data_IF_724846048606
#
_entry.id   IF_724846048606
#
_cell.length_a   1.000
_cell.length_b   1.000
_cell.length_c   1.000
_cell.angle_alpha   90.00
_cell.angle_beta   90.00
_cell.angle_gamma   90.00
#
_symmetry.space_group_name_H-M   'P 1'
#
loop_
_entity.id
_entity.type
_entity.pdbx_description
1 polymer ?
#
# COMPACT_ATOMS: atom_id res chain seq x y z
N UNK A 1 -4.66 25.38 25.57
CA UNK A 1 -5.13 24.48 24.22
C UNK A 1 -5.95 23.28 25.13
N UNK A 2 -6.92 23.25 25.41
CA UNK A 2 -7.69 21.86 26.50
C UNK A 2 -7.25 20.05 25.72
N UNK A 3 -6.77 19.56 26.70
CA UNK A 3 -5.64 18.01 26.40
C UNK A 3 -6.96 17.36 26.00
N UNK A 4 -7.30 16.99 24.91
CA UNK A 4 -8.23 16.37 24.56
C UNK A 4 -8.74 14.43 25.01
N UNK A 5 -9.37 14.62 25.78
CA UNK A 5 -9.24 13.22 27.05
C UNK A 5 -10.11 11.71 25.82
N UNK A 6 -9.54 11.15 24.74
CA UNK A 6 -9.68 10.37 24.74
C UNK A 6 -10.58 9.07 25.08
N UNK A 7 -10.27 8.97 26.50
CA UNK A 7 -11.11 8.24 27.38
C UNK A 7 -12.62 8.19 27.07
N UNK A 8 -13.24 10.12 26.80
CA UNK A 8 -14.45 9.70 26.80
C UNK A 8 -15.05 9.51 25.35
N UNK A 9 -14.20 9.33 24.36
CA UNK A 9 -14.88 8.78 23.14
C UNK A 9 -15.86 7.62 23.29
N UNK A 10 -16.17 6.90 22.35
CA UNK A 10 -16.78 5.55 22.08
C UNK A 10 -15.81 4.71 21.31
N UNK A 11 -16.22 3.33 22.32
CA UNK A 11 -15.22 2.74 22.03
C UNK A 11 -15.80 1.72 20.77
N UNK A 12 -15.13 1.88 19.84
CA UNK A 12 -15.53 1.42 18.49
C UNK A 12 -14.30 0.26 17.81
N UNK A 13 -14.48 -0.79 17.28
CA UNK A 13 -14.04 -1.59 17.01
C UNK A 13 -13.20 -1.50 14.95
N UNK A 14 -12.00 -0.69 15.04
CA UNK A 14 -11.84 0.13 13.87
C UNK A 14 -10.70 -0.99 12.96
N UNK A 15 -10.82 -1.26 11.95
CA UNK A 15 -9.85 -1.53 11.21
C UNK A 15 -9.44 -0.65 10.11
N UNK A 16 -8.44 -0.13 10.44
CA UNK A 16 -8.13 1.00 9.04
C UNK A 16 -6.96 0.88 7.83
N UNK A 17 -7.16 0.80 6.65
CA UNK A 17 -6.75 -0.03 5.77
C UNK A 17 -6.28 0.69 4.32
N UNK A 18 -5.19 0.50 4.20
CA UNK A 18 -4.64 1.14 2.98
C UNK A 18 -4.09 -0.15 1.92
N UNK A 19 -4.07 0.01 0.78
CA UNK A 19 -3.51 -0.55 -0.51
C UNK A 19 -2.06 -0.65 -0.58
N UNK A 20 -1.72 -1.31 -0.70
CA UNK A 20 -0.06 -1.31 -0.81
C UNK A 20 0.29 -0.92 -2.12
N UNK A 21 0.87 0.54 -2.12
CA UNK A 21 1.51 0.97 -3.84
C UNK A 21 0.35 0.89 -4.75
N UNK A 22 -1.29 1.07 -4.40
CA UNK A 22 -2.42 1.21 -5.64
C UNK A 22 -2.11 0.72 -6.97
N UNK A 23 -1.63 1.96 -7.11
CA UNK A 23 -1.55 2.17 -8.55
C UNK A 23 -0.63 0.90 -9.23
N UNK A 24 0.05 1.08 -8.66
CA UNK A 24 1.45 0.04 -9.29
C UNK A 24 1.02 -1.35 -9.10
N UNK A 25 0.55 -1.80 -7.69
CA UNK A 25 0.09 -2.94 -7.74
C UNK A 25 -1.16 -3.74 -8.73
N UNK A 26 -1.95 -2.77 -8.88
CA UNK A 26 -3.13 -2.94 -9.73
C UNK A 26 -2.55 -3.02 -11.38
N UNK A 27 -1.26 -2.20 -11.91
CA UNK A 27 -0.80 -2.49 -12.37
C UNK A 27 0.04 -3.70 -13.25
N UNK A 28 0.65 -3.90 -11.65
CA UNK A 28 1.78 -5.34 -11.70
C UNK A 28 0.62 -6.70 -11.88
N UNK A 29 -0.85 -6.50 -11.30
CA UNK A 29 -1.69 -7.66 -11.69
C UNK A 29 -2.68 -7.63 -12.74
N UNK A 30 -2.85 -6.95 -13.26
CA UNK A 30 -3.23 -6.86 -14.66
C UNK A 30 -2.64 -7.01 -15.54
N UNK A 31 -1.23 -7.08 -15.64
CA UNK A 31 -0.04 -7.83 -16.41
C UNK A 31 0.26 -9.70 -16.13
N UNK A 32 -0.69 -9.80 -15.41
CA UNK A 32 -0.12 -11.11 -14.39
C UNK A 32 1.20 -11.26 -13.60
N UNK A 33 1.83 -9.80 -13.19
CA UNK A 33 2.93 -10.07 -12.39
C UNK A 33 2.68 -10.03 -10.86
N UNK A 34 3.50 -10.33 -9.95
CA UNK A 34 3.65 -9.74 -8.75
C UNK A 34 4.28 -8.86 -8.16
N UNK A 35 2.70 -7.81 -7.73
CA UNK A 35 3.29 -6.32 -6.71
C UNK A 35 4.23 -6.24 -5.99
N UNK A 36 4.67 -7.37 -5.13
CA UNK A 36 5.89 -7.47 -4.39
C UNK A 36 7.45 -7.78 -5.18
N UNK A 37 7.29 -8.52 -6.07
CA UNK A 37 8.76 -8.62 -6.56
C UNK A 37 8.94 -8.09 -7.99
N UNK A 38 8.06 -7.35 -8.30
CA UNK A 38 7.99 -6.68 -9.78
C UNK A 38 8.35 -5.26 -9.57
N UNK A 39 9.52 -4.79 -10.12
CA UNK A 39 10.33 -3.08 -10.41
C UNK A 39 9.14 -2.58 -11.24
N UNK A 40 7.67 -1.78 -10.87
CA UNK A 40 6.93 -1.24 -11.65
C UNK A 40 6.63 0.52 -11.31
N UNK A 41 6.67 1.09 -11.58
CA UNK A 41 6.49 2.54 -11.20
C UNK A 41 5.33 3.45 -12.32
N UNK A 42 4.41 3.78 -11.83
CA UNK A 42 3.35 4.27 -12.86
C UNK A 42 3.36 5.83 -13.28
N UNK A 43 3.59 6.48 -14.07
CA UNK A 43 4.25 7.95 -14.07
C UNK A 43 2.85 8.85 -15.52
N UNK A 44 2.76 9.60 -15.00
CA UNK A 44 1.91 10.40 -15.92
C UNK A 44 2.27 10.91 -17.24
N UNK A 45 3.12 10.85 -17.30
CA UNK A 45 3.99 11.00 -18.65
C UNK A 45 5.35 10.14 -18.85
N UNK A 46 4.94 9.13 -19.20
CA UNK A 46 5.89 7.71 -19.40
C UNK A 46 6.96 7.88 -20.54
N UNK A 47 6.73 8.70 -21.23
CA UNK A 47 7.10 9.10 -22.70
C UNK A 47 8.20 10.41 -22.45
N UNK A 48 8.27 10.67 -21.21
CA UNK A 48 8.64 12.62 -21.40
C UNK A 48 9.68 13.00 -19.59
N UNK A 49 10.55 13.26 -19.37
CA UNK A 49 11.21 13.58 -18.91
C UNK A 49 11.08 13.90 -17.67
N UNK A 50 9.67 14.62 -17.32
CA UNK A 50 8.90 15.42 -16.71
C UNK A 50 7.83 15.13 -16.12
N UNK A 51 7.73 13.52 -16.28
CA UNK A 51 6.29 12.99 -15.95
C UNK A 51 6.66 12.79 -14.61
N UNK A 52 5.40 12.62 -14.16
CA UNK A 52 5.24 12.82 -12.33
C UNK A 52 5.11 11.09 -11.63
N UNK A 53 5.60 11.11 -10.62
CA UNK A 53 5.87 9.44 -10.63
C UNK A 53 4.08 9.30 -9.25
N UNK A 54 3.40 8.65 -9.85
CA UNK A 54 2.06 8.57 -9.05
C UNK A 54 2.17 7.20 -8.25
N UNK A 55 2.71 6.34 -8.56
CA UNK A 55 3.12 5.32 -7.49
C UNK A 55 3.70 4.35 -8.25
N UNK A 56 4.82 3.41 -7.05
CA UNK A 56 6.23 3.33 -7.37
C UNK A 56 5.53 1.43 -6.57
N UNK A 57 5.92 0.14 -7.11
CA UNK A 57 5.67 -1.25 -6.27
C UNK A 57 6.59 -0.74 -5.17
N UNK A 58 6.76 -1.89 -4.01
CA UNK A 58 7.73 -2.22 -3.32
C UNK A 58 9.23 -2.14 -3.66
N UNK A 59 9.30 -3.23 -4.51
CA UNK A 59 10.29 -3.14 -5.37
C UNK A 59 11.36 -2.18 -5.85
N UNK A 60 10.34 -1.22 -6.17
CA UNK A 60 10.91 -0.02 -7.06
C UNK A 60 11.62 1.10 -6.30
N UNK A 61 10.19 0.84 -4.81
CA UNK A 61 11.16 1.46 -4.14
C UNK A 61 12.62 1.33 -3.46
N UNK A 62 12.68 -0.14 -3.22
CA UNK A 62 13.91 -0.10 -2.60
C UNK A 62 15.01 -0.79 -3.60
N UNK A 63 15.11 -0.89 -4.57
CA UNK A 63 15.96 -0.34 -5.72
C UNK A 63 16.78 0.79 -5.49
N UNK A 64 15.89 1.73 -6.13
CA UNK A 64 15.89 3.00 -6.17
C UNK A 64 16.04 4.18 -5.32
N UNK A 65 15.68 3.36 -4.05
CA UNK A 65 16.09 4.31 -2.44
C UNK A 65 14.68 5.13 -2.42
N UNK A 66 14.20 4.93 -3.26
CA UNK A 66 12.45 5.88 -3.48
C UNK A 66 11.39 5.86 -2.23
N UNK A 67 11.03 6.59 -1.31
CA UNK A 67 10.27 6.33 0.09
C UNK A 67 8.98 7.24 -1.25
N UNK A 68 8.85 8.01 -1.56
CA UNK A 68 8.03 8.87 -1.75
C UNK A 68 7.34 9.24 -3.46
N UNK A 69 6.49 9.93 -3.88
CA UNK A 69 6.64 9.97 -5.42
C UNK A 69 7.89 11.51 -5.66
N UNK A 70 7.64 11.11 -6.45
CA UNK A 70 8.75 12.87 -7.23
C UNK A 70 8.45 12.68 -8.78
N UNK A 71 9.61 12.99 -9.67
CA UNK A 71 9.49 13.00 -10.93
C UNK A 71 10.25 12.43 -11.63
N UNK A 72 10.19 12.05 -13.15
CA UNK A 72 11.38 11.22 -13.30
C UNK A 72 12.51 11.73 -13.12
N UNK A 73 12.90 13.13 -13.17
CA UNK A 73 14.27 13.69 -12.98
C UNK A 73 15.01 13.41 -11.89
N UNK A 74 14.21 12.77 -10.72
CA UNK A 74 14.56 12.53 -9.39
C UNK A 74 15.31 11.20 -9.62
N UNK A 75 15.11 10.02 -10.33
CA UNK A 75 15.32 8.89 -10.58
C UNK A 75 17.10 8.85 -11.14
N UNK A 76 17.66 8.03 -10.87
CA UNK A 76 18.90 7.90 -10.60
C UNK A 76 19.39 7.34 -12.31
N UNK A 77 18.38 6.60 -13.29
CA UNK A 77 18.70 6.72 -14.43
C UNK A 77 17.73 7.96 -15.28
N UNK A 78 17.66 7.65 -16.58
CA UNK A 78 16.77 8.65 -17.52
C UNK A 78 15.91 7.23 -17.75
N UNK A 79 14.80 7.46 -17.78
CA UNK A 79 13.75 6.59 -18.28
C UNK A 79 13.35 6.46 -19.91
N UNK A 80 14.22 6.79 -20.60
CA UNK A 80 14.41 6.81 -22.18
C UNK A 80 15.22 5.35 -22.62
N UNK A 81 16.41 5.82 -22.52
CA UNK A 81 17.66 4.87 -22.88
C UNK A 81 17.72 4.18 -21.59
N UNK A 82 17.58 4.06 -20.77
CA UNK A 82 17.47 3.62 -19.13
C UNK A 82 18.94 3.21 -18.46
N UNK A 83 19.87 4.34 -19.05
CA UNK A 83 21.46 4.74 -18.70
C UNK A 83 21.22 5.39 -17.11
N UNK A 84 22.30 5.44 -16.66
CA UNK A 84 23.03 5.70 -14.97
C UNK A 84 22.63 7.80 -15.38
N UNK A 85 21.72 8.49 -14.73
CA UNK A 85 21.80 9.73 -14.50
C UNK A 85 22.70 10.04 -14.01
N UNK A 86 24.02 10.41 -13.93
CA UNK A 86 25.27 11.49 -12.95
C UNK A 86 24.40 12.32 -12.30
N UNK A 87 23.61 13.20 -13.31
CA UNK A 87 23.36 14.35 -12.88
C UNK A 87 22.48 14.29 -11.43
N UNK A 88 21.44 13.71 -12.02
CA UNK A 88 20.48 13.18 -10.89
C UNK A 88 21.14 12.35 -9.85
N UNK A 89 21.81 11.43 -9.94
CA UNK A 89 22.21 10.69 -8.60
C UNK A 89 23.24 11.80 -7.79
N UNK A 90 23.86 12.47 -8.50
CA UNK A 90 24.50 13.79 -7.58
C UNK A 90 23.33 14.61 -6.96
N UNK A 91 22.31 15.37 -7.41
CA UNK A 91 21.91 16.28 -7.36
C UNK A 91 20.63 15.77 -6.05
N UNK A 92 20.51 14.18 -6.06
CA UNK A 92 19.90 13.73 -4.43
C UNK A 92 21.27 13.43 -3.07
N UNK A 93 22.52 13.21 -3.46
CA UNK A 93 23.41 13.57 -2.29
C UNK A 93 23.70 11.35 -2.54
N UNK A 94 23.14 10.95 -3.36
CA UNK A 94 23.53 9.54 -3.65
C UNK A 94 25.28 9.08 -3.80
N UNK A 95 25.32 8.22 -3.27
CA UNK A 95 26.74 7.82 -2.87
C UNK A 95 27.33 7.30 -4.31
N UNK A 96 27.86 7.83 -5.13
CA UNK A 96 28.23 7.23 -6.44
C UNK A 96 29.29 6.24 -6.49
N UNK A 97 28.81 5.06 -6.77
CA UNK A 97 30.28 3.59 -6.72
C UNK A 97 29.60 2.85 -7.97
N UNK A 98 30.75 2.44 -8.36
CA UNK A 98 30.84 1.50 -9.72
C UNK A 98 29.50 0.31 -9.58
N UNK A 99 29.56 -0.51 -8.65
CA UNK A 99 28.15 -1.25 -8.08
C UNK A 99 27.40 -0.94 -8.00
N UNK A 100 27.05 0.85 -7.64
CA UNK A 100 25.70 1.38 -7.37
C UNK A 100 25.12 1.62 -8.93
N UNK A 101 26.18 1.98 -10.05
CA UNK A 101 26.04 2.13 -10.93
C UNK A 101 25.19 0.87 -11.77
N UNK A 102 26.06 -0.18 -12.08
CA UNK A 102 25.86 -1.41 -12.66
C UNK A 102 24.68 -1.63 -11.55
N UNK A 103 23.95 -1.84 -10.70
CA UNK A 103 23.26 -2.33 -9.90
C UNK A 103 21.91 -1.05 -10.49
N UNK A 104 21.89 0.14 -10.82
CA UNK A 104 20.89 1.17 -11.22
C UNK A 104 20.27 0.72 -12.63
N UNK A 105 21.39 0.41 -13.49
CA UNK A 105 21.65 0.04 -15.40
C UNK A 105 20.76 -1.60 -15.02
N UNK A 106 21.22 -1.95 -14.66
CA UNK A 106 20.65 -3.98 -14.22
C UNK A 106 19.04 -3.39 -14.52
N UNK A 107 18.89 -2.57 -12.67
CA UNK A 107 17.20 -2.63 -12.71
C UNK A 107 16.83 -1.57 -13.51
N UNK A 108 17.28 -0.61 -14.20
CA UNK A 108 16.06 0.09 -14.77
C UNK A 108 15.65 -0.84 -16.18
N UNK A 109 16.33 -1.42 -16.98
CA UNK A 109 16.08 -2.49 -17.76
C UNK A 109 15.36 -3.31 -17.42
N UNK A 110 15.10 -3.60 -16.21
CA UNK A 110 14.06 -4.66 -15.85
C UNK A 110 12.55 -4.42 -15.54
N UNK A 111 12.51 -2.63 -15.17
CA UNK A 111 11.66 -1.88 -14.26
C UNK A 111 10.64 -1.48 -15.54
N UNK A 112 9.51 -1.68 -14.80
CA UNK A 112 8.52 -1.25 -15.95
C UNK A 112 8.14 0.03 -15.49
N UNK A 113 8.06 1.00 -16.55
CA UNK A 113 7.19 2.81 -16.19
C UNK A 113 6.28 2.70 -17.58
N UNK A 114 5.02 2.74 -16.66
CA UNK A 114 3.95 2.98 -17.26
C UNK A 114 2.94 3.99 -16.94
N UNK A 115 2.12 4.24 -17.90
CA UNK A 115 1.19 5.80 -18.11
C UNK A 115 -0.30 4.93 -16.92
N UNK A 116 -0.39 5.73 -16.16
CA UNK A 116 -1.76 5.62 -15.36
C UNK A 116 -2.97 5.26 -15.98
N UNK A 117 -3.66 4.44 -15.62
CA UNK A 117 -5.22 4.26 -16.04
C UNK A 117 -6.02 4.20 -14.60
N UNK A 118 -6.68 5.87 -14.87
CA UNK A 118 -7.90 5.55 -13.69
C UNK A 118 -8.90 5.11 -13.27
N UNK A 119 -9.43 4.76 -15.24
CA UNK A 119 -10.75 4.06 -15.16
C UNK A 119 -10.56 2.43 -14.31
N UNK A 120 -9.43 2.16 -14.75
CA UNK A 120 -9.04 0.59 -14.08
C UNK A 120 -8.77 0.61 -12.52
N UNK A 121 -8.06 1.71 -11.43
CA UNK A 121 -8.16 2.28 -10.58
C UNK A 121 -9.45 1.93 -9.98
N UNK A 122 -9.86 2.68 -10.07
CA UNK A 122 -11.58 3.33 -9.93
C UNK A 122 -12.09 1.71 -10.01
N UNK A 123 -12.13 0.75 -11.10
CA UNK A 123 -13.10 -0.71 -11.50
C UNK A 123 -12.32 -1.62 -9.73
N UNK A 124 -11.17 -1.15 -9.89
CA UNK A 124 -10.03 -2.20 -8.73
C UNK A 124 -10.72 -1.76 -7.05
N UNK A 125 -10.69 -0.01 -6.94
CA UNK A 125 -11.26 0.11 -5.39
C UNK A 125 -13.15 -0.56 -5.38
N UNK A 126 -13.91 -0.17 -6.67
CA UNK A 126 -14.91 -0.53 -6.27
C UNK A 126 -15.05 -2.44 -6.02
N UNK A 127 -14.34 -2.92 -6.27
CA UNK A 127 -13.68 -4.46 -6.04
C UNK A 127 -13.58 -4.24 -4.48
N UNK A 128 -12.45 -3.56 -3.81
CA UNK A 128 -12.27 -4.03 -2.48
C UNK A 128 -13.46 -2.76 -1.85
N UNK A 129 -14.31 -2.36 -2.15
CA UNK A 129 -15.30 -1.55 -1.32
C UNK A 129 -16.63 -2.77 -1.26
N UNK A 130 -16.49 -3.80 -2.31
CA UNK A 130 -17.67 -4.76 -2.60
C UNK A 130 -16.90 -6.36 -1.64
N UNK A 131 -15.65 -6.11 -1.19
CA UNK A 131 -15.13 -7.12 -0.82
C UNK A 131 -15.66 -6.71 1.07
N UNK A 132 -15.50 -5.25 1.52
CA UNK A 132 -15.55 -4.72 2.72
C UNK A 132 -17.24 -4.98 3.40
N UNK A 133 -18.00 -4.85 2.05
CA UNK A 133 -19.47 -4.91 2.41
C UNK A 133 -20.04 -6.22 2.71
N UNK A 134 -19.60 -7.44 2.53
CA UNK A 134 -19.54 -8.86 3.09
C UNK A 134 -18.98 -8.73 4.54
N UNK A 135 -18.79 -7.75 5.61
CA UNK A 135 -18.01 -7.42 6.60
C UNK A 135 -19.05 -6.74 7.42
N UNK A 136 -19.48 -5.79 7.02
CA UNK A 136 -20.12 -4.02 7.61
C UNK A 136 -20.96 -3.70 6.37
N UNK A 137 -22.31 -3.38 7.11
CA UNK A 137 -23.23 -2.16 6.05
C UNK A 137 -22.35 -0.85 5.49
N UNK A 138 -22.76 -0.38 4.56
CA UNK A 138 -22.19 0.94 2.93
C UNK A 138 -22.09 1.73 4.45
N UNK A 139 -22.77 1.73 5.65
CA UNK A 139 -22.90 2.82 6.52
C UNK A 139 -21.94 3.15 7.96
N UNK A 140 -21.10 1.97 7.58
CA UNK A 140 -20.10 1.72 8.60
C UNK A 140 -18.45 1.57 7.57
N UNK A 141 -18.64 1.91 6.13
CA UNK A 141 -17.20 1.80 5.41
C UNK A 141 -17.18 3.52 5.20
N UNK A 142 -16.01 3.51 5.59
CA UNK A 142 -15.38 5.46 5.74
C UNK A 142 -14.10 5.59 4.95
N UNK A 143 -14.40 5.64 3.39
CA UNK A 143 -13.79 5.98 2.14
C UNK A 143 -12.93 7.11 2.97
N UNK A 144 -11.60 7.43 2.70
CA UNK A 144 -10.64 8.79 2.72
C UNK A 144 -10.11 8.69 1.18
N UNK A 145 -9.87 7.54 0.90
CA UNK A 145 -9.21 8.10 -1.07
C UNK A 145 -9.61 7.04 -1.51
N UNK A 146 -9.00 7.33 -2.70
CA UNK A 146 -9.19 5.87 -3.64
C UNK A 146 -8.48 4.35 -2.99
N UNK A 147 -7.73 4.34 -2.39
CA UNK A 147 -6.62 3.41 -1.56
C UNK A 147 -6.80 3.05 -0.42
N UNK A 148 -7.23 4.20 0.74
CA UNK A 148 -7.20 3.82 2.12
C UNK A 148 -8.61 3.97 2.61
N UNK A 149 -9.26 3.53 3.62
CA UNK A 149 -10.27 4.24 4.57
C UNK A 149 -10.25 3.57 5.57
N UNK A 150 -11.25 3.53 6.76
CA UNK A 150 -11.30 2.64 8.11
C UNK A 150 -12.90 2.12 7.24
N UNK A 151 -13.52 1.04 8.41
CA UNK A 151 -14.45 0.31 8.66
C UNK A 151 -14.99 0.36 10.05
N UNK A 152 -15.79 0.22 10.63
CA UNK A 152 -16.53 0.12 12.11
C UNK A 152 -16.77 -1.77 11.96
N UNK A 153 -16.47 -2.24 12.91
CA UNK A 153 -16.78 -3.48 13.13
C UNK A 153 -17.03 -4.13 14.42
N UNK A 154 -17.43 -2.70 15.23
CA UNK A 154 -17.78 -2.97 16.72
C UNK A 154 -19.36 -3.98 16.65
N UNK A 155 -20.48 -4.03 15.65
CA UNK A 155 -21.58 -4.55 15.45
C UNK A 155 -21.37 -5.94 15.09
N UNK A 156 -20.31 -5.92 14.10
CA UNK A 156 -20.28 -7.17 13.20
C UNK A 156 -19.13 -8.14 13.94
N UNK A 157 -18.43 -7.81 14.69
CA UNK A 157 -17.18 -8.57 15.85
C UNK A 157 -17.40 -10.06 16.25
N UNK A 158 -18.36 -9.82 16.53
CA UNK A 158 -19.21 -11.36 17.34
C UNK A 158 -20.08 -11.77 16.80
N UNK A 159 -20.86 -11.66 15.55
CA UNK A 159 -21.41 -11.79 14.02
C UNK A 159 -20.15 -13.15 13.61
N UNK A 160 -19.02 -12.25 13.50
CA UNK A 160 -17.96 -13.43 12.92
C UNK A 160 -17.25 -14.05 13.81
N UNK A 161 -16.58 -13.85 15.03
CA UNK A 161 -16.14 -14.55 15.73
C UNK A 161 -17.49 -14.52 16.78
N UNK A 162 -17.56 -16.52 16.66
CA UNK A 162 -18.42 -16.65 17.86
C UNK A 162 -17.54 -17.15 18.76
N UNK A 163 -16.76 -17.39 19.17
CA UNK A 163 -15.88 -17.54 20.32
C UNK A 163 -16.04 -16.54 21.40
N UNK A 164 -17.01 -16.58 22.54
CA UNK A 164 -16.81 -16.09 23.37
C UNK A 164 -15.60 -15.92 24.39
N UNK A 165 -14.52 -17.06 23.92
CA UNK A 165 -13.51 -17.14 25.16
C UNK A 165 -12.33 -15.66 24.55
N UNK A 166 -12.45 -15.51 23.43
CA UNK A 166 -11.28 -14.52 22.67
C UNK A 166 -11.82 -13.36 23.37
N UNK A 167 -10.92 -12.16 23.54
CA UNK A 167 -10.76 -10.87 23.43
C UNK A 167 -11.36 -9.76 22.38
N UNK A 168 -12.25 -8.53 22.64
CA UNK A 168 -12.00 -8.16 21.70
C UNK A 168 -11.28 -7.68 20.57
N UNK A 169 -10.16 -7.74 21.15
CA UNK A 169 -8.67 -7.55 20.32
C UNK A 169 -8.61 -8.61 19.38
N UNK A 170 -8.31 -9.74 19.89
CA UNK A 170 -8.03 -10.93 19.23
C UNK A 170 -9.07 -11.16 17.83
N UNK A 171 -10.64 -10.91 18.61
CA UNK A 171 -11.61 -11.04 17.41
C UNK A 171 -11.08 -9.86 16.23
N UNK A 172 -10.97 -9.03 16.54
CA UNK A 172 -10.45 -7.61 15.76
C UNK A 172 -9.52 -8.29 14.33
N UNK A 173 -8.13 -9.36 15.29
CA UNK A 173 -7.13 -9.29 14.93
C UNK A 173 -7.94 -10.54 13.68
N UNK A 174 -8.25 -11.39 13.88
CA UNK A 174 -8.89 -12.72 13.41
C UNK A 174 -9.84 -12.32 11.97
N UNK A 175 -10.81 -11.03 11.82
CA UNK A 175 -11.57 -10.28 11.11
C UNK A 175 -10.70 -9.85 10.15
N UNK A 176 -9.66 -8.93 10.89
CA UNK A 176 -8.65 -7.96 9.83
C UNK A 176 -7.83 -8.97 8.94
N UNK A 177 -7.45 -10.25 9.62
CA UNK A 177 -6.37 -10.97 8.42
C UNK A 177 -7.77 -11.40 7.61
N UNK A 178 -9.16 -12.06 7.90
CA UNK A 178 -9.84 -12.46 7.22
C UNK A 178 -10.03 -11.58 5.79
N UNK A 179 -9.91 -10.34 6.21
CA UNK A 179 -10.61 -8.93 5.14
C UNK A 179 -9.03 -8.47 3.93
N UNK A 180 -8.01 -9.16 5.02
CA UNK A 180 -6.31 -8.76 4.16
C UNK A 180 -6.70 -10.25 3.14
N UNK A 181 -7.01 -11.30 3.30
CA UNK A 181 -7.42 -12.45 2.20
C UNK A 181 -7.91 -11.95 1.64
N UNK A 182 -8.99 -11.94 1.80
CA UNK A 182 -10.38 -11.91 0.51
C UNK A 182 -10.28 -10.82 -0.24
N UNK A 183 -9.63 -9.39 -0.03
CA UNK A 183 -9.22 -8.40 -0.58
C UNK A 183 -8.16 -8.91 -1.56
N UNK A 184 -7.25 -9.38 -1.34
CA UNK A 184 -6.07 -10.13 -2.07
C UNK A 184 -6.26 -11.36 -3.09
N UNK A 185 -7.27 -12.58 -2.39
CA UNK A 185 -7.87 -13.31 -3.24
C UNK A 185 -8.62 -12.58 -4.30
N UNK A 186 -9.67 -11.35 -4.31
CA UNK A 186 -10.67 -10.85 -4.98
C UNK A 186 -9.86 -10.00 -5.92
N UNK A 187 -8.75 -9.29 -5.67
CA UNK A 187 -8.19 -8.11 -6.37
C UNK A 187 -6.88 -8.42 -7.08
N UNK A 188 -5.98 -9.55 -6.03
CA UNK A 188 -4.30 -9.51 -6.38
C UNK A 188 -4.03 -8.52 -5.84
N UNK A 189 -4.32 -7.62 -5.28
CA UNK A 189 -3.88 -6.37 -4.72
C UNK A 189 -3.65 -6.35 -2.98
N UNK A 190 -2.70 -6.15 -2.36
CA UNK A 190 -2.18 -6.25 -1.00
C UNK A 190 -2.72 -4.76 -0.06
N UNK A 191 -2.67 -5.62 0.97
CA UNK A 191 -3.14 -4.37 1.83
C UNK A 191 -2.43 -4.49 3.54
N UNK A 192 -2.62 -3.13 4.09
CA UNK A 192 -2.18 -3.11 5.52
C UNK A 192 -3.05 -2.56 6.02
N UNK A 193 -3.40 -2.99 7.16
CA UNK A 193 -4.52 -3.04 7.99
C UNK A 193 -3.70 -2.57 9.62
N UNK A 194 -4.09 -1.50 10.19
CA UNK A 194 -3.92 -0.74 11.22
C UNK A 194 -5.41 -0.64 12.04
N UNK A 195 -5.44 -1.25 13.62
CA UNK A 195 -6.22 -1.81 14.27
C UNK A 195 -6.75 -0.95 15.45
N UNK A 196 -7.53 -0.56 15.95
CA UNK A 196 -8.01 -0.03 17.05
C UNK A 196 -8.94 -0.47 17.66
N UNK A 197 -9.40 -0.75 19.43
CA UNK A 197 -10.21 -0.96 20.08
C UNK A 197 -10.96 0.46 20.40
N UNK A 198 -10.43 1.37 20.15
CA UNK A 198 -10.99 2.86 20.05
C UNK A 198 -11.40 3.50 19.48
N UNK A 199 -10.76 4.20 18.42
CA UNK A 199 -10.90 4.96 17.81
C UNK A 199 -10.28 5.26 16.51
N UNK A 200 -10.66 5.46 15.13
CA UNK A 200 -10.48 5.48 13.58
C UNK A 200 -8.70 6.05 14.26
N UNK A 201 -8.74 7.37 14.66
CA UNK A 201 -7.15 7.67 15.20
C UNK A 201 -6.31 6.86 15.33
N UNK A 202 -6.37 5.85 16.41
CA UNK A 202 -5.45 5.46 17.07
C UNK A 202 -5.04 4.09 16.04
N UNK A 203 -6.56 3.57 14.77
CA UNK A 203 -6.11 2.17 14.41
C UNK A 203 -5.67 3.09 13.13
N UNK A 204 -5.33 4.30 12.48
CA UNK A 204 -4.25 5.12 11.42
C UNK A 204 -2.86 4.82 12.03
N UNK A 205 -2.89 5.12 13.34
CA UNK A 205 -1.41 5.47 13.73
C UNK A 205 -1.09 3.98 13.85
N UNK A 206 -1.81 2.81 14.32
CA UNK A 206 -1.27 1.76 14.39
C UNK A 206 -0.61 1.23 12.86
N UNK A 207 -1.50 1.32 11.83
CA UNK A 207 -1.66 1.06 10.39
C UNK A 207 -0.02 2.30 10.33
N UNK A 208 0.26 3.09 10.18
CA UNK A 208 1.80 4.01 9.95
C UNK A 208 2.54 3.20 10.32
N UNK A 209 2.51 2.45 11.56
CA UNK A 209 3.46 1.93 12.57
C UNK A 209 3.81 0.40 11.68
N UNK A 210 2.54 0.01 11.02
CA UNK A 210 2.79 -1.76 10.77
C UNK A 210 3.40 -1.19 9.55
N UNK A 211 3.36 -0.20 8.87
CA UNK A 211 3.66 0.01 7.34
C UNK A 211 5.46 0.53 7.22
N UNK A 212 5.80 0.68 8.62
CA UNK A 212 6.74 1.30 8.82
C UNK A 212 7.82 -0.11 9.28
N UNK A 213 7.13 -1.10 9.83
CA UNK A 213 8.16 -2.46 10.03
C UNK A 213 8.06 -3.43 8.63
N UNK A 214 6.81 -3.60 7.98
CA UNK A 214 6.72 -4.33 6.62
C UNK A 214 7.33 -3.70 5.65
N UNK A 215 8.64 -2.34 5.78
CA UNK A 215 9.26 -2.03 5.21
C UNK A 215 10.91 -2.64 5.18
N UNK A 216 10.62 -3.74 6.81
CA UNK A 216 11.87 -4.57 7.80
C UNK A 216 11.31 -5.37 7.71
N UNK A 217 10.29 -6.15 6.90
CA UNK A 217 9.64 -7.20 7.46
C UNK A 217 8.94 -8.02 6.03
N UNK A 218 10.15 -7.99 5.35
CA UNK A 218 9.54 -8.67 3.83
C UNK A 218 8.90 -10.19 4.37
N UNK A 219 7.46 -9.97 4.32
CA UNK A 219 6.32 -10.76 5.07
C UNK A 219 6.86 -12.28 4.66
N UNK A 220 7.01 -13.06 5.57
CA UNK A 220 7.22 -14.65 5.76
C UNK A 220 4.83 -14.64 5.52
N UNK A 221 4.66 -14.19 4.49
CA UNK A 221 3.44 -14.77 4.11
C UNK A 221 3.47 -16.04 3.00
N UNK A 222 4.15 -17.09 3.52
CA UNK A 222 3.20 -18.21 2.78
C UNK A 222 2.14 -17.58 1.52
N UNK A 223 2.54 -18.08 0.39
CA UNK A 223 0.78 -18.61 -0.25
C UNK A 223 0.53 -19.87 0.48
N UNK A 224 0.73 -20.89 1.17
CA UNK A 224 0.59 -22.15 1.50
C UNK A 224 -0.59 -22.63 2.12
N UNK A 225 -0.61 -21.51 3.47
CA UNK A 225 -1.92 -21.50 4.53
C UNK A 225 -3.51 -20.91 3.81
#
# INVERSE_FOLDING_TARGET
MGIIDYTLEPHSDIAFIDMKSFYASVECVERGLNPLTTSLCVMSRADNCNGLILASSPVFKEVFGKNNVGRSYDLPFNINDRTFSYYNAKRFGMKITPEYIQHVESWSKKTLIVPPRMNLYIEKNIQILNVLKNYVPDEDIHPYSIDEGFIDLTQSLNYFVKDTTKSRREKLDIICAKIQRDIWKKTGVFSTIGMSNANPLLAKLALDNEAKKTNTMRANWSYED
#
